data_IF_690987055076
#
_entry.id   IF_690987055076
#
_cell.length_a   1.000
_cell.length_b   1.000
_cell.length_c   1.000
_cell.angle_alpha   90.00
_cell.angle_beta   90.00
_cell.angle_gamma   90.00
#
_symmetry.space_group_name_H-M   'P 1'
#
loop_
_entity.id
_entity.type
_entity.pdbx_description
1 polymer ?
#
# COMPACT_ATOMS: atom_id res chain seq x y z
N UNK A 1 -42.03 78.62 20.81
CA UNK A 1 -41.65 78.35 19.30
C UNK A 1 -41.62 77.02 18.83
N UNK A 2 -42.92 76.51 18.39
CA UNK A 2 -43.80 76.71 17.50
C UNK A 2 -44.21 75.71 16.77
N UNK A 3 -45.68 75.32 16.97
CA UNK A 3 -46.20 74.13 16.01
C UNK A 3 -45.84 74.12 14.90
N UNK A 4 -46.01 72.31 14.41
CA UNK A 4 -46.44 72.25 13.14
C UNK A 4 -47.06 70.44 12.85
N UNK A 5 -48.61 70.40 12.97
CA UNK A 5 -49.05 69.35 12.80
C UNK A 5 -49.08 68.72 11.65
N UNK A 6 -48.95 67.27 11.37
CA UNK A 6 -49.30 67.03 9.84
C UNK A 6 -49.93 65.83 10.61
N UNK A 7 -51.40 65.50 9.33
CA UNK A 7 -51.40 63.99 9.66
C UNK A 7 -51.57 62.90 8.63
N UNK A 8 -51.72 62.19 8.60
CA UNK A 8 -51.35 60.95 7.38
C UNK A 8 -52.13 59.88 7.54
N UNK A 9 -52.84 59.26 7.09
CA UNK A 9 -54.13 58.97 6.96
C UNK A 9 -53.91 57.14 7.55
N UNK A 10 -54.96 56.35 8.09
CA UNK A 10 -55.35 55.11 8.78
C UNK A 10 -55.66 53.98 7.27
N UNK A 11 -54.53 53.79 6.94
CA UNK A 11 -55.03 52.27 5.89
C UNK A 11 -55.10 50.62 6.47
N UNK A 12 -56.53 50.41 6.50
CA UNK A 12 -57.11 49.10 6.74
C UNK A 12 -56.94 48.33 6.06
N UNK A 13 -56.14 47.24 6.41
CA UNK A 13 -56.27 45.90 5.82
C UNK A 13 -57.09 45.04 6.33
N UNK A 14 -57.80 43.67 5.84
CA UNK A 14 -58.65 42.88 6.27
C UNK A 14 -57.64 41.90 6.93
N UNK A 15 -57.46 41.46 8.03
CA UNK A 15 -56.56 40.11 8.30
C UNK A 15 -57.73 39.36 7.89
N UNK A 16 -57.23 38.09 6.96
CA UNK A 16 -58.15 36.79 6.49
C UNK A 16 -57.95 36.15 7.64
N UNK A 17 -58.53 35.36 8.34
CA UNK A 17 -58.05 34.39 9.31
C UNK A 17 -58.01 32.90 8.35
N UNK A 18 -57.19 32.05 8.08
CA UNK A 18 -57.19 31.07 7.59
C UNK A 18 -56.52 30.03 8.49
N UNK A 19 -57.87 29.28 8.72
CA UNK A 19 -58.44 28.26 10.20
C UNK A 19 -56.70 27.29 9.24
N UNK A 20 -55.84 26.57 9.69
CA UNK A 20 -54.83 25.88 9.17
C UNK A 20 -55.52 24.79 10.02
N UNK A 21 -56.27 23.78 9.60
CA UNK A 21 -56.34 21.96 9.85
C UNK A 21 -55.21 21.54 9.58
N UNK A 22 -54.89 21.26 10.97
CA UNK A 22 -53.20 20.27 10.73
C UNK A 22 -53.81 18.71 10.53
N UNK A 23 -53.10 18.15 9.82
CA UNK A 23 -52.97 16.88 9.66
C UNK A 23 -51.81 16.04 10.81
N UNK A 24 -52.39 15.83 11.77
CA UNK A 24 -51.85 14.99 12.53
C UNK A 24 -51.46 13.27 12.29
N UNK A 25 -50.57 13.07 12.10
CA UNK A 25 -49.91 11.60 11.49
C UNK A 25 -49.99 10.56 12.95
N UNK A 26 -50.64 9.28 12.95
CA UNK A 26 -51.01 8.44 13.57
C UNK A 26 -50.61 7.63 14.56
N UNK A 27 -49.12 8.05 14.66
CA UNK A 27 -48.19 7.27 14.78
C UNK A 27 -48.04 7.24 17.04
N UNK A 28 -48.14 6.44 17.52
CA UNK A 28 -47.79 6.38 18.74
C UNK A 28 -46.34 6.29 18.93
N UNK A 29 -45.33 7.58 19.61
CA UNK A 29 -44.50 6.83 20.13
C UNK A 29 -44.12 5.67 20.85
N UNK A 30 -43.74 4.53 20.51
CA UNK A 30 -43.27 3.43 21.64
C UNK A 30 -42.48 4.18 22.86
N UNK A 31 -43.11 3.18 24.22
CA UNK A 31 -42.60 3.66 25.48
C UNK A 31 -41.18 3.50 25.61
N UNK A 32 -40.19 4.07 26.17
CA UNK A 32 -38.59 3.83 26.32
C UNK A 32 -38.50 2.49 27.16
N UNK A 33 -38.22 1.27 26.68
CA UNK A 33 -37.89 0.59 26.88
C UNK A 33 -38.10 -1.09 26.37
N UNK A 34 -38.54 -1.15 25.24
CA UNK A 34 -38.88 -2.30 24.96
C UNK A 34 -38.42 -2.46 23.55
N UNK A 35 -37.02 -2.20 23.28
CA UNK A 35 -35.94 -2.09 22.27
C UNK A 35 -34.52 -3.25 22.93
N UNK A 36 -34.52 -4.31 22.26
CA UNK A 36 -33.13 -5.46 22.58
C UNK A 36 -32.05 -4.95 21.45
N UNK A 37 -30.99 -4.61 21.99
CA UNK A 37 -29.58 -4.56 21.13
C UNK A 37 -29.98 -5.53 19.66
N UNK A 38 -29.77 -4.27 18.62
CA UNK A 38 -29.56 -5.24 17.36
C UNK A 38 -28.30 -6.25 17.14
N UNK A 39 -28.46 -7.33 17.17
CA UNK A 39 -27.33 -8.29 16.64
C UNK A 39 -26.78 -7.96 15.61
N UNK A 40 -24.91 -8.10 15.83
CA UNK A 40 -24.22 -7.93 14.95
C UNK A 40 -24.06 -8.66 13.62
N UNK A 41 -25.07 -7.78 12.37
CA UNK A 41 -25.03 -8.92 11.58
C UNK A 41 -24.02 -8.86 10.55
N UNK A 42 -23.41 -9.89 10.43
CA UNK A 42 -22.04 -10.71 9.94
C UNK A 42 -22.89 -10.51 8.39
N UNK A 43 -22.79 -9.53 7.55
CA UNK A 43 -23.74 -10.35 6.10
C UNK A 43 -23.19 -11.98 5.51
N UNK A 44 -24.49 -12.37 5.34
CA UNK A 44 -24.20 -13.37 4.45
C UNK A 44 -23.40 -13.44 2.84
N UNK A 45 -22.70 -13.69 2.54
CA UNK A 45 -21.68 -14.34 1.37
C UNK A 45 -23.29 -14.29 0.55
N UNK A 46 -23.00 -13.06 -0.59
CA UNK A 46 -23.92 -13.01 -1.52
C UNK A 46 -23.98 -14.50 -2.56
N UNK A 47 -24.62 -14.99 -2.86
CA UNK A 47 -24.66 -16.42 -3.85
C UNK A 47 -24.08 -16.15 -5.06
N UNK A 48 -23.11 -16.67 -5.32
CA UNK A 48 -22.83 -16.19 -7.10
C UNK A 48 -24.46 -16.50 -7.74
N UNK A 49 -24.46 -15.55 -8.69
CA UNK A 49 -25.55 -15.48 -9.49
C UNK A 49 -24.86 -16.56 -10.69
N UNK A 50 -25.51 -17.22 -10.72
CA UNK A 50 -25.43 -18.76 -11.68
C UNK A 50 -25.16 -18.47 -12.95
N UNK A 51 -24.94 -19.12 -14.22
CA UNK A 51 -24.09 -18.89 -15.10
C UNK A 51 -25.01 -17.85 -16.24
N UNK A 52 -24.41 -16.77 -16.21
CA UNK A 52 -24.80 -15.64 -17.11
C UNK A 52 -24.86 -16.38 -18.91
N UNK A 53 -25.80 -16.54 -19.40
CA UNK A 53 -25.60 -17.02 -21.08
C UNK A 53 -24.75 -15.66 -21.75
N UNK A 54 -23.98 -15.08 -21.82
CA UNK A 54 -23.14 -14.67 -22.75
C UNK A 54 -23.75 -14.48 -23.92
N UNK A 55 -24.35 -13.82 -24.71
CA UNK A 55 -24.84 -13.45 -26.07
C UNK A 55 -23.62 -13.38 -26.91
N UNK A 56 -22.94 -14.24 -27.54
CA UNK A 56 -22.19 -14.19 -28.77
C UNK A 56 -22.51 -12.95 -29.64
N UNK A 57 -21.65 -11.64 -29.75
CA UNK A 57 -22.37 -11.09 -30.78
C UNK A 57 -21.92 -12.15 -32.74
N UNK A 58 -23.02 -11.59 -33.14
CA UNK A 58 -23.01 -12.16 -34.90
C UNK A 58 -21.81 -11.31 -35.40
N UNK A 59 -20.80 -12.17 -36.29
CA UNK A 59 -19.96 -11.72 -37.09
C UNK A 59 -20.48 -11.09 -38.34
N UNK A 60 -20.31 -9.91 -38.58
CA UNK A 60 -19.97 -8.99 -39.49
C UNK A 60 -19.10 -8.48 -39.99
N UNK A 61 -18.01 -9.00 -40.83
CA UNK A 61 -17.06 -8.21 -41.62
C UNK A 61 -15.31 -8.85 -41.80
N UNK A 62 -15.04 -9.39 -42.35
CA UNK A 62 -13.42 -9.47 -42.21
C UNK A 62 -12.73 -8.56 -42.52
N UNK A 63 -12.21 -8.02 -40.99
CA UNK A 63 -10.68 -7.19 -41.23
C UNK A 63 -10.24 -7.93 -39.96
N UNK A 64 -8.54 -8.43 -40.13
CA UNK A 64 -8.11 -9.14 -39.58
C UNK A 64 -7.46 -8.15 -38.64
N UNK A 65 -7.74 -8.18 -37.14
CA UNK A 65 -6.77 -7.46 -36.57
C UNK A 65 -5.59 -8.15 -36.42
N UNK A 66 -4.45 -7.17 -36.20
CA UNK A 66 -3.07 -7.69 -36.29
C UNK A 66 -3.08 -8.09 -34.77
N UNK A 67 -2.23 -10.07 -34.46
CA UNK A 67 -1.78 -10.45 -33.19
C UNK A 67 -1.03 -9.41 -32.88
N UNK A 68 -1.10 -8.62 -31.85
CA UNK A 68 -0.51 -7.99 -31.09
C UNK A 68 -0.84 -8.47 -29.72
N UNK A 69 -1.55 -9.60 -29.07
CA UNK A 69 -2.13 -9.99 -28.09
C UNK A 69 -1.16 -9.24 -27.00
N UNK A 70 -1.68 -8.01 -25.99
CA UNK A 70 -1.03 -7.54 -25.03
C UNK A 70 -0.76 -8.39 -23.94
N UNK A 71 0.98 -9.06 -23.79
CA UNK A 71 0.61 -9.78 -22.82
C UNK A 71 -0.26 -10.05 -21.52
N UNK A 72 -0.73 -10.80 -21.56
CA UNK A 72 -1.71 -10.54 -19.97
C UNK A 72 -1.06 -10.10 -18.53
N UNK A 73 -1.40 -8.90 -18.42
CA UNK A 73 -1.03 -8.32 -17.16
C UNK A 73 -0.24 -9.55 -16.04
N UNK A 74 1.02 -9.71 -15.35
CA UNK A 74 1.19 -10.37 -14.28
C UNK A 74 0.85 -9.70 -13.05
N UNK A 75 0.39 -10.71 -12.10
CA UNK A 75 0.39 -10.11 -10.67
C UNK A 75 1.36 -11.31 -9.96
N UNK A 76 1.66 -10.31 -8.83
CA UNK A 76 1.82 -10.98 -7.39
C UNK A 76 1.74 -10.13 -6.09
N UNK A 77 1.99 -11.04 -5.02
CA UNK A 77 1.07 -10.10 -3.78
C UNK A 77 2.44 -10.29 -2.25
N UNK A 78 2.33 -9.88 -1.47
CA UNK A 78 2.84 -10.23 -0.48
C UNK A 78 2.01 -9.75 0.49
N UNK A 79 1.73 -10.21 1.87
CA UNK A 79 1.37 -10.31 3.02
C UNK A 79 2.70 -10.44 3.70
N UNK A 80 2.69 -9.06 4.66
CA UNK A 80 3.44 -8.57 5.44
C UNK A 80 3.35 -8.98 7.00
N UNK A 81 4.48 -9.04 7.43
CA UNK A 81 4.61 -10.25 8.72
C UNK A 81 5.70 -9.00 9.82
N UNK A 82 5.27 -8.83 11.51
CA UNK A 82 6.49 -8.15 11.53
C UNK A 82 7.07 -9.57 12.27
N UNK A 83 8.41 -9.41 13.30
CA UNK A 83 8.95 -10.26 13.89
C UNK A 83 8.03 -10.75 14.59
N UNK A 84 7.03 -10.75 15.58
CA UNK A 84 6.34 -11.14 16.03
C UNK A 84 5.37 -12.01 15.78
N UNK A 85 5.31 -12.12 14.36
CA UNK A 85 4.19 -13.05 13.92
C UNK A 85 3.09 -12.06 13.37
N UNK A 86 2.52 -11.00 13.78
CA UNK A 86 1.42 -10.06 13.58
C UNK A 86 1.48 -9.10 12.08
N UNK A 87 0.60 -9.02 11.48
CA UNK A 87 0.36 -8.19 10.18
C UNK A 87 1.18 -7.04 10.41
N UNK A 88 1.63 -6.82 9.54
CA UNK A 88 2.18 -5.57 9.15
C UNK A 88 1.59 -5.21 7.67
N UNK A 89 0.45 -5.46 7.39
CA UNK A 89 0.23 -5.32 5.83
C UNK A 89 0.59 -6.14 5.31
N UNK A 90 0.11 -5.63 3.58
CA UNK A 90 0.26 -5.87 2.23
C UNK A 90 1.30 -5.53 0.99
N UNK A 91 1.51 -5.94 0.12
CA UNK A 91 1.92 -5.67 -0.79
C UNK A 91 1.66 -6.08 -1.99
N UNK A 92 1.12 -5.57 -3.08
CA UNK A 92 0.58 -6.33 -4.40
C UNK A 92 1.70 -5.57 -5.99
N UNK A 93 1.74 -6.57 -6.34
CA UNK A 93 3.03 -6.45 -8.06
C UNK A 93 2.35 -6.52 -9.11
N UNK A 94 1.91 -5.18 -10.01
CA UNK A 94 1.43 -5.67 -11.40
C UNK A 94 2.30 -5.53 -12.21
N UNK A 95 2.48 -6.36 -13.32
CA UNK A 95 3.49 -6.20 -14.54
C UNK A 95 2.83 -5.65 -15.93
N UNK A 96 2.85 -4.99 -16.48
CA UNK A 96 2.63 -4.17 -17.94
C UNK A 96 3.43 -3.62 -18.95
N UNK A 97 3.78 -4.03 -19.88
CA UNK A 97 4.90 -4.00 -21.03
C UNK A 97 6.31 -3.75 -20.46
N UNK A 98 6.87 -4.67 -19.49
CA UNK A 98 7.85 -4.91 -18.78
C UNK A 98 8.13 -3.92 -17.26
N UNK A 99 7.03 -2.98 -17.15
CA UNK A 99 7.35 -2.38 -15.88
C UNK A 99 6.30 -3.22 -14.81
N UNK A 100 6.54 -3.17 -13.70
CA UNK A 100 5.91 -3.36 -12.31
C UNK A 100 5.61 -2.27 -11.67
N UNK A 101 4.17 -2.40 -11.30
CA UNK A 101 3.92 -1.11 -10.17
C UNK A 101 4.22 -2.09 -8.92
N UNK A 102 4.37 -1.39 -7.86
CA UNK A 102 4.69 -1.81 -6.90
C UNK A 102 3.93 -1.36 -5.90
N UNK A 103 2.72 -1.64 -5.79
CA UNK A 103 1.69 -0.56 -4.80
C UNK A 103 2.07 -1.45 -2.96
N UNK A 104 2.63 -0.71 -2.17
CA UNK A 104 2.41 -1.40 -0.72
C UNK A 104 2.28 -0.99 0.69
N UNK A 105 0.99 -1.62 1.29
CA UNK A 105 0.10 -0.26 2.48
C UNK A 105 0.82 -1.47 3.87
N UNK A 106 1.55 -0.14 4.93
CA UNK A 106 1.71 -0.67 5.72
C UNK A 106 0.67 -0.56 7.15
N UNK A 107 1.11 -1.26 8.08
CA UNK A 107 0.07 -0.82 9.84
C UNK A 107 0.77 -1.03 10.40
N UNK A 108 0.84 -0.64 11.61
CA UNK A 108 1.30 -0.93 12.50
C UNK A 108 3.16 -0.93 13.38
N UNK A 109 3.38 -0.18 12.12
CA UNK A 109 4.97 -0.04 12.13
C UNK A 109 5.60 1.60 12.63
N UNK A 110 6.63 1.71 13.08
CA UNK A 110 7.08 2.99 13.95
C UNK A 110 6.70 4.57 12.79
N UNK A 111 6.41 5.88 13.16
CA UNK A 111 6.68 6.54 12.17
C UNK A 111 7.67 7.25 11.50
N UNK A 112 7.79 7.56 10.12
CA UNK A 112 9.43 8.18 10.00
C UNK A 112 9.19 7.65 7.90
N UNK A 113 10.33 7.35 7.88
CA UNK A 113 11.03 6.77 6.37
C UNK A 113 11.35 5.33 6.61
N UNK A 114 10.89 4.51 5.93
CA UNK A 114 11.45 3.05 5.98
C UNK A 114 11.78 2.72 5.09
N UNK A 115 13.54 1.83 4.59
CA UNK A 115 13.55 1.83 3.37
C UNK A 115 13.09 0.53 2.83
N UNK A 116 12.98 0.34 1.69
CA UNK A 116 12.10 -1.06 1.20
C UNK A 116 12.53 -1.29 0.06
N UNK A 117 13.09 -2.65 0.32
CA UNK A 117 14.03 -3.67 -0.49
C UNK A 117 13.14 -5.17 -1.03
N UNK A 118 13.33 -5.65 -2.33
CA UNK A 118 13.34 -7.37 -2.51
C UNK A 118 14.56 -7.63 -1.90
N UNK A 119 14.39 -8.76 -1.00
CA UNK A 119 15.60 -9.50 -0.77
C UNK A 119 15.25 -10.87 -1.21
N UNK A 120 17.04 -11.48 -1.71
CA UNK A 120 17.26 -12.74 -2.38
C UNK A 120 16.65 -13.85 -2.30
N UNK A 121 15.97 -14.39 -0.94
CA UNK A 121 15.50 -15.68 -0.67
C UNK A 121 13.80 -15.63 -0.03
N UNK A 122 13.09 -15.63 -0.54
CA UNK A 122 11.98 -15.88 -0.17
C UNK A 122 11.55 -16.30 1.01
N UNK A 123 12.00 -16.34 2.23
CA UNK A 123 11.98 -16.55 3.55
C UNK A 123 11.63 -15.16 5.06
N UNK A 124 10.58 -15.11 5.76
CA UNK A 124 10.59 -14.56 6.01
C UNK A 124 10.39 -14.74 7.87
N UNK A 125 11.34 -15.74 8.18
CA UNK A 125 11.78 -16.22 9.59
C UNK A 125 12.44 -14.93 10.89
N UNK A 126 11.87 -14.89 11.96
CA UNK A 126 12.23 -13.80 13.12
C UNK A 126 13.70 -14.97 13.58
N UNK A 127 14.77 -14.03 14.00
CA UNK A 127 15.83 -14.43 14.66
C UNK A 127 16.29 -15.86 13.86
N UNK A 128 16.49 -15.05 12.92
CA UNK A 128 17.03 -16.18 11.71
C UNK A 128 18.19 -15.69 11.06
N UNK A 129 19.26 -16.70 10.57
CA UNK A 129 20.59 -16.24 9.83
C UNK A 129 20.61 -16.44 8.95
N UNK A 130 21.28 -15.49 8.33
CA UNK A 130 21.48 -15.50 6.91
C UNK A 130 22.30 -16.86 6.22
N UNK A 131 22.53 -17.23 4.87
CA UNK A 131 23.27 -18.37 4.41
C UNK A 131 24.47 -18.74 4.80
N UNK A 132 25.14 -17.80 4.74
CA UNK A 132 26.55 -17.40 4.68
C UNK A 132 26.59 -16.83 5.89
N UNK A 133 25.75 -16.39 6.76
CA UNK A 133 26.02 -15.53 8.08
C UNK A 133 26.69 -16.55 9.07
N UNK A 134 27.56 -15.94 10.10
CA UNK A 134 28.38 -16.38 10.99
C UNK A 134 27.13 -17.15 12.27
N UNK A 135 27.88 -18.31 13.08
CA UNK A 135 27.42 -18.38 14.51
C UNK A 135 27.00 -17.02 15.07
N UNK A 136 25.70 -17.36 16.07
CA UNK A 136 25.60 -16.25 16.65
C UNK A 136 25.04 -14.47 15.53
N UNK A 137 24.71 -14.68 14.32
CA UNK A 137 24.20 -13.48 13.53
C UNK A 137 22.62 -13.46 13.56
N UNK A 138 22.00 -14.16 14.40
CA UNK A 138 20.64 -14.06 13.97
C UNK A 138 19.94 -12.86 14.18
N UNK A 139 19.36 -12.57 12.89
CA UNK A 139 18.29 -11.33 13.16
C UNK A 139 17.01 -11.14 12.24
N UNK A 140 16.38 -10.59 12.65
CA UNK A 140 14.51 -10.88 12.29
C UNK A 140 15.13 -10.81 10.61
N UNK A 141 14.51 -11.88 10.19
CA UNK A 141 14.14 -12.10 8.83
C UNK A 141 15.64 -12.32 8.19
N UNK A 142 16.66 -12.54 8.91
CA UNK A 142 18.30 -13.02 8.41
C UNK A 142 18.27 -14.23 6.96
N UNK A 143 17.38 -15.04 7.17
CA UNK A 143 17.70 -15.87 6.30
C UNK A 143 17.22 -15.47 5.04
N UNK A 144 16.29 -14.33 4.75
CA UNK A 144 15.99 -13.43 3.70
C UNK A 144 16.86 -13.23 2.62
N UNK A 145 18.11 -13.31 3.09
CA UNK A 145 19.66 -12.64 2.29
C UNK A 145 19.78 -11.44 2.59
N UNK A 146 20.79 -10.55 1.40
CA UNK A 146 20.82 -9.55 1.01
C UNK A 146 19.58 -8.81 0.09
N UNK A 147 19.73 -7.93 -0.34
CA UNK A 147 19.11 -7.39 -1.16
C UNK A 147 18.89 -8.01 -2.43
N UNK A 148 18.21 -8.30 -3.71
CA UNK A 148 18.16 -9.12 -4.76
C UNK A 148 18.93 -8.78 -5.78
N UNK A 149 19.78 -9.21 -6.52
CA UNK A 149 20.47 -9.01 -7.71
C UNK A 149 19.68 -9.64 -8.65
N UNK A 150 18.89 -9.80 -9.63
CA UNK A 150 19.33 -10.51 -10.94
C UNK A 150 20.39 -11.21 -11.36
N UNK A 151 20.00 -12.63 -11.78
CA UNK A 151 21.61 -13.10 -12.48
C UNK A 151 22.32 -12.22 -13.80
N UNK A 152 23.39 -11.92 -13.42
CA UNK A 152 24.00 -10.97 -14.37
C UNK A 152 23.61 -9.57 -14.21
N UNK A 153 23.31 -9.02 -13.11
CA UNK A 153 23.46 -7.30 -12.32
C UNK A 153 23.82 -7.57 -11.31
N UNK A 154 25.24 -6.65 -11.46
CA UNK A 154 25.82 -6.21 -10.05
C UNK A 154 25.87 -4.61 -9.85
N UNK A 155 25.20 -3.91 -10.56
CA UNK A 155 25.11 -2.71 -10.65
C UNK A 155 24.54 -1.81 -9.13
N UNK A 156 24.64 -0.46 -8.88
CA UNK A 156 23.66 -0.08 -7.96
C UNK A 156 23.16 1.37 -9.10
N UNK A 157 21.76 1.45 -8.58
CA UNK A 157 20.70 0.77 -7.59
C UNK A 157 20.69 -0.58 -7.91
N UNK A 158 20.85 -1.80 -7.02
CA UNK A 158 20.48 -3.28 -7.00
C UNK A 158 18.71 -3.24 -7.81
N UNK A 159 18.71 -4.46 -8.13
CA UNK A 159 17.63 -5.19 -8.76
C UNK A 159 16.57 -4.85 -7.75
N UNK A 160 16.40 -5.08 -6.99
CA UNK A 160 15.74 -5.23 -5.53
C UNK A 160 15.38 -3.76 -4.78
N UNK A 161 16.21 -2.88 -5.15
CA UNK A 161 15.96 -1.43 -4.68
C UNK A 161 14.75 -0.60 -4.80
N UNK A 162 13.95 -0.26 -4.05
CA UNK A 162 13.25 0.19 -4.16
C UNK A 162 13.14 1.71 -3.47
N UNK A 163 11.76 2.58 -3.60
CA UNK A 163 11.78 4.01 -2.92
C UNK A 163 11.15 3.50 -1.48
N UNK A 164 11.46 4.34 -0.53
CA UNK A 164 10.86 3.93 0.81
C UNK A 164 9.35 4.66 0.69
N UNK A 165 9.26 3.87 2.19
CA UNK A 165 7.67 3.55 2.78
C UNK A 165 7.58 5.26 3.62
N UNK A 166 6.84 5.91 3.69
CA UNK A 166 6.44 6.64 4.77
C UNK A 166 5.25 6.15 5.51
N UNK A 167 5.75 6.21 6.99
CA UNK A 167 4.68 5.98 7.73
C UNK A 167 4.28 7.18 8.68
N UNK A 168 2.86 7.26 8.95
CA UNK A 168 2.29 8.00 9.92
C UNK A 168 2.65 7.61 11.19
N UNK A 169 2.09 9.15 11.69
CA UNK A 169 2.22 8.96 13.30
C UNK A 169 1.06 7.74 13.90
N UNK A 170 -0.02 7.29 13.14
CA UNK A 170 -0.96 6.40 13.29
C UNK A 170 -0.09 5.22 13.38
N UNK A 171 0.78 4.86 12.54
CA UNK A 171 1.32 3.86 12.32
C UNK A 171 0.92 2.95 10.76
N UNK A 172 0.54 4.58 10.23
CA UNK A 172 -0.33 3.52 8.74
C UNK A 172 0.53 4.43 7.82
N UNK A 173 0.93 3.01 6.70
CA UNK A 173 1.55 3.81 5.08
C UNK A 173 1.05 3.66 3.88
N UNK A 174 1.50 4.52 3.14
CA UNK A 174 0.89 3.49 1.61
C UNK A 174 2.38 4.51 0.62
N UNK A 175 2.81 3.20 -0.01
CA UNK A 175 3.73 3.75 -1.56
C UNK A 175 3.07 3.69 -2.41
N UNK A 176 3.05 3.87 -3.59
CA UNK A 176 2.82 2.87 -4.75
C UNK A 176 3.76 3.61 -5.70
N UNK A 177 4.66 2.41 -6.03
CA UNK A 177 5.98 3.41 -7.37
C UNK A 177 5.96 1.81 -8.39
N UNK A 178 6.76 2.62 -9.66
CA UNK A 178 7.01 1.27 -10.75
C UNK A 178 8.50 1.31 -10.76
N UNK A 179 8.75 0.19 -11.31
CA UNK A 179 10.31 -0.04 -11.57
C UNK A 179 10.03 -0.93 -13.13
N UNK A 180 11.05 -0.90 -13.60
CA UNK A 180 11.90 -1.72 -14.91
C UNK A 180 12.97 -2.69 -14.68
N UNK A 181 13.55 -2.51 -13.20
CA UNK A 181 14.89 -3.30 -12.57
C UNK A 181 14.40 -4.52 -12.68
N UNK A 182 13.11 -5.20 -12.91
CA UNK A 182 13.11 -6.84 -12.90
C UNK A 182 11.42 -6.59 -13.54
N UNK A 183 11.27 -7.78 -14.19
CA UNK A 183 9.81 -8.18 -14.36
C UNK A 183 9.38 -9.81 -13.29
N UNK A 184 7.94 -10.06 -13.34
CA UNK A 184 7.78 -10.97 -12.41
C UNK A 184 7.86 -12.06 -13.19
N UNK A 185 8.35 -12.47 -14.57
CA UNK A 185 9.08 -13.86 -14.71
C UNK A 185 10.54 -13.77 -14.11
N UNK A 186 11.01 -12.53 -14.21
CA UNK A 186 12.34 -12.68 -13.43
C UNK A 186 12.21 -13.41 -11.62
N UNK A 187 11.23 -12.71 -10.45
CA UNK A 187 10.75 -13.26 -9.55
C UNK A 187 10.39 -14.97 -9.52
N UNK A 188 9.88 -15.07 -10.74
CA UNK A 188 9.38 -16.15 -10.81
C UNK A 188 10.43 -17.45 -11.00
N UNK A 189 11.66 -16.93 -11.44
CA UNK A 189 12.78 -17.46 -12.05
C UNK A 189 14.13 -17.92 -10.87
N UNK A 190 13.56 -17.12 -9.92
CA UNK A 190 14.47 -17.29 -8.49
C UNK A 190 13.81 -18.25 -7.94
N UNK A 191 14.69 -19.49 -7.91
CA UNK A 191 14.41 -20.94 -7.39
C UNK A 191 14.32 -20.82 -5.53
N UNK A 192 14.83 -19.78 -5.13
CA UNK A 192 14.83 -19.43 -3.87
C UNK A 192 13.75 -18.43 -3.29
N UNK A 193 13.25 -18.17 -4.12
CA UNK A 193 11.81 -17.10 -4.32
C UNK A 193 12.59 -15.58 -3.80
N UNK A 194 11.86 -14.69 -3.86
CA UNK A 194 12.06 -13.31 -2.72
C UNK A 194 10.75 -12.84 -2.05
N UNK A 195 11.60 -11.82 -0.96
CA UNK A 195 11.25 -11.47 -0.29
C UNK A 195 10.80 -9.96 -0.48
N UNK A 196 9.33 -9.24 -0.26
CA UNK A 196 9.60 -7.49 0.05
C UNK A 196 10.01 -7.29 1.57
N UNK A 197 10.92 -6.83 1.97
CA UNK A 197 11.34 -6.17 3.32
C UNK A 197 10.68 -4.79 3.75
N UNK A 198 10.94 -4.21 4.72
CA UNK A 198 10.85 -3.26 4.91
C UNK A 198 11.30 -3.18 6.44
N UNK A 199 12.74 -1.99 6.47
CA UNK A 199 13.45 -2.08 7.09
C UNK A 199 13.36 -0.66 8.24
N UNK A 200 13.78 -1.01 9.96
CA UNK A 200 13.64 0.55 10.58
C UNK A 200 14.07 2.04 10.52
N UNK A 201 14.79 2.34 9.56
CA UNK A 201 15.68 3.70 9.21
C UNK A 201 15.05 3.55 7.73
N UNK A 202 14.82 5.10 7.37
CA UNK A 202 15.47 5.71 5.90
C UNK A 202 16.26 5.05 5.11
N UNK A 203 16.41 4.61 3.80
CA UNK A 203 16.96 4.39 3.46
C UNK A 203 18.22 5.32 2.05
N UNK A 204 19.32 5.64 2.50
CA UNK A 204 20.37 6.43 1.94
C UNK A 204 21.03 6.60 0.84
N UNK A 205 20.38 5.13 -0.26
CA UNK A 205 20.31 4.98 -1.32
C UNK A 205 22.25 4.32 -1.62
N UNK A 206 23.03 4.34 -1.03
CA UNK A 206 24.08 4.43 -1.58
C UNK A 206 24.71 6.16 -1.43
N UNK A 207 24.30 6.77 -0.80
CA UNK A 207 24.38 8.58 -1.31
C UNK A 207 25.24 9.26 0.09
N UNK A 208 26.16 9.21 0.02
CA UNK A 208 27.56 9.68 0.57
C UNK A 208 28.67 10.36 -0.56
N UNK A 209 28.30 11.65 -0.66
CA UNK A 209 28.79 12.94 -1.33
C UNK A 209 30.51 12.78 -0.83
N UNK A 210 31.53 11.68 -1.68
CA UNK A 210 32.87 11.74 -1.26
C UNK A 210 33.58 12.59 -0.95
N UNK A 211 33.35 13.76 -2.18
CA UNK A 211 33.72 15.58 -2.17
C UNK A 211 33.88 16.03 -0.25
N UNK A 212 32.84 15.76 0.28
CA UNK A 212 32.39 16.36 1.72
C UNK A 212 33.18 15.10 3.21
N UNK A 213 32.95 13.74 2.77
CA UNK A 213 33.07 12.62 3.39
C UNK A 213 34.16 11.80 3.42
N UNK A 214 34.91 11.67 2.09
CA UNK A 214 36.18 10.79 2.06
C UNK A 214 37.13 10.99 2.90
N UNK A 215 37.28 12.06 3.81
CA UNK A 215 38.32 11.93 5.21
C UNK A 215 37.87 11.49 6.34
N UNK A 216 36.60 11.27 6.58
CA UNK A 216 35.96 10.28 7.86
C UNK A 216 36.94 9.18 8.10
N UNK A 217 37.14 8.36 7.35
CA UNK A 217 37.82 7.10 7.95
C UNK A 217 39.09 6.96 6.44
N UNK A 218 40.05 6.94 7.34
CA UNK A 218 41.61 7.25 6.19
C UNK A 218 41.17 5.99 5.41
N UNK A 219 41.55 6.40 4.10
CA UNK A 219 42.11 5.13 2.77
C UNK A 219 40.32 3.95 2.72
N UNK A 220 39.44 4.46 2.95
CA UNK A 220 38.13 3.76 2.80
C UNK A 220 37.51 4.14 1.69
N UNK A 221 37.00 3.54 0.84
CA UNK A 221 35.80 4.25 -0.30
C UNK A 221 34.89 4.81 0.62
N UNK A 222 34.11 6.11 -0.03
CA UNK A 222 33.09 6.83 0.04
C UNK A 222 32.03 6.90 -0.78
N UNK A 223 30.90 6.35 -1.24
CA UNK A 223 30.39 5.54 -0.24
C UNK A 223 30.67 4.19 0.22
N UNK A 224 31.06 3.27 1.33
CA UNK A 224 31.55 2.27 1.85
C UNK A 224 31.09 1.06 1.17
N UNK A 225 31.09 -0.20 1.27
CA UNK A 225 30.72 -1.29 0.44
C UNK A 225 28.76 -1.90 1.03
N UNK A 226 29.09 -1.89 2.74
CA UNK A 226 27.87 -1.99 3.50
C UNK A 226 26.86 -0.77 2.88
N UNK A 227 27.10 0.56 2.89
CA UNK A 227 26.22 1.17 2.40
C UNK A 227 25.45 1.06 1.01
N UNK A 228 26.59 1.11 0.63
CA UNK A 228 26.22 0.67 -1.19
C UNK A 228 25.09 -1.13 -1.34
N UNK A 229 25.79 -1.71 -0.49
CA UNK A 229 24.82 -2.98 -0.07
C UNK A 229 23.84 -3.14 0.94
N UNK A 230 23.28 -1.81 1.91
CA UNK A 230 22.12 -1.90 2.50
C UNK A 230 21.43 -0.51 2.82
N UNK A 231 22.12 0.80 2.21
CA UNK A 231 21.42 1.60 2.42
C UNK A 231 21.74 2.01 3.65
N UNK A 232 22.26 1.50 4.53
CA UNK A 232 22.31 1.25 6.05
C UNK A 232 20.90 2.23 6.65
N UNK A 233 19.69 1.05 6.09
CA UNK A 233 18.65 1.03 6.65
C UNK A 233 18.04 0.35 7.81
N UNK A 234 19.06 -0.31 8.33
CA UNK A 234 18.99 -0.78 9.77
C UNK A 234 18.50 -1.76 9.48
N UNK A 235 17.55 -2.23 10.99
CA UNK A 235 16.72 -3.87 11.34
C UNK A 235 15.93 -3.64 10.40
N UNK A 236 15.74 -5.26 10.01
CA UNK A 236 14.28 -5.69 9.29
C UNK A 236 12.94 -5.69 9.89
N UNK A 237 11.76 -5.33 9.81
CA UNK A 237 10.89 -4.42 10.76
C UNK A 237 9.29 -5.06 10.62
N UNK A 238 9.67 -5.27 8.75
CA UNK A 238 8.40 -6.43 8.28
C UNK A 238 8.69 -7.05 7.13
N UNK A 239 8.19 -8.39 6.47
CA UNK A 239 8.90 -9.07 5.85
C UNK A 239 7.62 -10.10 5.04
N UNK A 240 7.59 -10.08 4.10
CA UNK A 240 6.56 -11.03 3.06
C UNK A 240 6.79 -11.12 1.80
N UNK A 241 6.91 -13.01 1.96
CA UNK A 241 7.50 -13.93 0.83
C UNK A 241 6.50 -13.04 -0.46
N UNK A 242 6.72 -13.18 -1.72
CA UNK A 242 6.28 -12.95 -2.94
C UNK A 242 5.97 -14.12 -3.80
N UNK A 243 4.73 -13.45 -4.29
CA UNK A 243 3.90 -14.87 -4.51
C UNK A 243 3.51 -14.40 -5.98
N UNK A 244 4.23 -14.91 -7.00
CA UNK A 244 3.76 -14.99 -8.33
C UNK A 244 2.12 -15.51 -9.04
N UNK A 245 1.04 -15.12 -9.26
CA UNK A 245 -0.09 -15.59 -9.53
C UNK A 245 0.20 -16.59 -10.82
#
# INVERSE_FOLDING_TARGET
>A
MTKRQYLAPIAILPVAALALTGCVNNEKPAEPGAGTTPAVVTGATVPAQGPVLSLAPEAHGADKPAEGGAPAAGSAEASLVKPDGSSAGKATFTEKDGVVVVDVRVTGLPAGFHGMHIHEVGKCEPNSVAKNGAPGSATNFGSAGGHWQKAGATGHPMTGDLVSVYVNANGTGQTVTSTGAFTLADIKKNADGNALMIHEKADNFGNVPASKYANIVPGQPVPDEQTLMTGDAGGRIACGVIKVG
#
